data_IF_842707905687
#
_entry.id   IF_842707905687
#
_cell.length_a   1.000
_cell.length_b   1.000
_cell.length_c   1.000
_cell.angle_alpha   90.00
_cell.angle_beta   90.00
_cell.angle_gamma   90.00
#
_symmetry.space_group_name_H-M   'P 1'
#
loop_
_entity.id
_entity.type
_entity.pdbx_description
1 polymer ?
#
# COMPACT_ATOMS: atom_id res chain seq x y z
N UNK A 1 3.02 -0.51 -7.03
CA UNK A 1 3.68 0.08 -8.09
C UNK A 1 2.98 -0.60 -9.67
N UNK A 2 2.79 -1.98 -10.11
CA UNK A 2 2.55 -2.41 -11.09
C UNK A 2 0.62 -2.78 -10.81
N UNK A 3 0.20 -3.18 -9.81
CA UNK A 3 -1.19 -3.26 -9.20
C UNK A 3 -1.94 -2.15 -9.56
N UNK A 4 -1.62 -1.15 -9.07
CA UNK A 4 -2.32 0.11 -9.28
C UNK A 4 -2.79 0.04 -11.24
N UNK A 5 -1.82 0.29 -11.83
CA UNK A 5 -1.69 0.17 -13.68
C UNK A 5 -2.67 -1.04 -13.75
N UNK A 6 -2.57 -2.32 -13.05
CA UNK A 6 -3.27 -3.38 -13.52
C UNK A 6 -4.85 -3.21 -13.62
N UNK A 7 -5.04 -2.85 -12.59
CA UNK A 7 -6.37 -1.80 -11.65
C UNK A 7 -7.05 -1.22 -12.76
N UNK A 8 -5.85 0.12 -13.45
CA UNK A 8 -6.24 0.85 -13.90
C UNK A 8 -6.67 0.22 -15.26
N UNK A 9 -5.95 -0.60 -16.05
CA UNK A 9 -6.40 -1.68 -17.28
C UNK A 9 -7.44 -2.24 -16.88
N UNK A 10 -7.88 -2.99 -15.99
CA UNK A 10 -9.37 -3.62 -15.51
C UNK A 10 -10.16 -2.75 -15.31
N UNK A 11 -9.86 -1.24 -15.13
CA UNK A 11 -11.11 -0.70 -14.98
C UNK A 11 -12.02 -0.97 -13.68
N UNK A 12 -11.20 -1.13 -12.71
CA UNK A 12 -11.19 -1.44 -11.20
C UNK A 12 -11.04 0.12 -10.23
N UNK A 13 -12.49 -0.08 -9.33
CA UNK A 13 -12.39 0.90 -8.64
C UNK A 13 -10.47 1.36 -7.90
N UNK A 14 -10.44 2.06 -7.19
CA UNK A 14 -9.48 2.18 -6.29
C UNK A 14 -9.11 1.52 -5.32
N UNK A 15 -10.48 1.24 -4.34
CA UNK A 15 -10.50 0.60 -3.29
C UNK A 15 -9.86 -0.52 -3.65
N UNK A 16 -9.90 -1.45 -4.84
CA UNK A 16 -9.84 -2.64 -5.15
C UNK A 16 -8.37 -3.05 -5.18
N UNK A 17 -7.63 -1.72 -5.67
CA UNK A 17 -6.22 -1.49 -5.98
C UNK A 17 -5.47 -1.63 -4.22
N UNK A 18 -6.18 -0.56 -3.63
CA UNK A 18 -5.36 -0.96 -2.35
C UNK A 18 -5.91 -1.79 -1.30
N UNK A 19 -6.56 -2.95 -1.44
CA UNK A 19 -6.95 -3.73 -0.90
C UNK A 19 -6.31 -5.11 -2.08
N UNK A 20 -6.15 -4.92 -2.73
CA UNK A 20 -4.79 -5.94 -2.94
C UNK A 20 -3.43 -5.75 -3.38
N UNK A 21 -3.34 -4.94 -2.63
CA UNK A 21 -1.70 -4.76 -2.05
C UNK A 21 -1.67 -4.99 -0.79
N UNK A 22 -2.86 -4.62 -0.29
CA UNK A 22 -2.42 -5.32 1.49
C UNK A 22 -3.21 -7.16 1.47
N UNK A 23 -4.29 -6.98 0.71
CA UNK A 23 -3.81 -8.86 0.42
C UNK A 23 -2.61 -9.55 0.08
N UNK A 24 -1.79 -9.07 -0.96
CA UNK A 24 -0.84 -9.33 -1.54
C UNK A 24 0.94 -9.51 -0.28
N UNK A 25 0.93 -7.91 0.27
CA UNK A 25 1.97 -7.92 1.64
C UNK A 25 1.34 -8.87 2.28
N UNK A 26 0.34 -8.91 2.97
CA UNK A 26 -0.43 -9.83 4.26
C UNK A 26 0.50 -11.28 3.77
N UNK A 27 0.37 -11.58 2.50
CA UNK A 27 0.15 -13.04 2.02
C UNK A 27 1.45 -13.51 1.71
N UNK A 28 2.61 -12.63 1.37
CA UNK A 28 3.81 -12.52 1.05
C UNK A 28 4.40 -13.27 2.67
N UNK A 29 4.14 -11.78 3.67
CA UNK A 29 4.80 -12.31 4.66
C UNK A 29 4.54 -13.61 5.24
N UNK A 30 3.48 -13.74 5.43
CA UNK A 30 3.41 -15.84 5.79
C UNK A 30 3.44 -16.41 4.85
N UNK A 31 3.76 -16.35 3.59
CA UNK A 31 4.32 -17.42 2.59
C UNK A 31 5.47 -17.68 2.62
N UNK A 32 6.45 -16.21 2.96
CA UNK A 32 7.73 -16.32 3.13
C UNK A 32 7.63 -17.10 4.26
N UNK A 33 7.54 -16.88 5.21
CA UNK A 33 7.38 -17.11 6.64
C UNK A 33 7.35 -19.04 6.11
N UNK A 34 6.59 -19.39 6.00
CA UNK A 34 6.56 -20.56 5.63
C UNK A 34 7.41 -21.52 4.81
N UNK A 35 7.64 -20.68 3.86
CA UNK A 35 8.59 -21.49 2.59
C UNK A 35 10.42 -21.48 3.79
N UNK A 36 10.37 -20.52 4.32
CA UNK A 36 11.38 -20.68 4.79
C UNK A 36 11.85 -21.58 5.99
N UNK A 37 10.63 -22.24 6.62
CA UNK A 37 10.21 -22.74 7.83
C UNK A 37 10.31 -23.86 7.01
N UNK A 38 9.64 -24.68 5.59
CA UNK A 38 9.71 -25.78 5.12
C UNK A 38 11.11 -26.01 4.82
N UNK A 39 11.93 -25.36 3.98
CA UNK A 39 12.86 -25.21 3.28
C UNK A 39 14.24 -25.40 4.47
N UNK A 40 14.39 -24.45 5.01
CA UNK A 40 15.22 -24.18 6.20
C UNK A 40 15.77 -25.36 6.97
N UNK A 41 14.30 -26.51 7.34
CA UNK A 41 14.46 -27.51 7.99
C UNK A 41 15.08 -28.47 7.14
N UNK A 42 15.22 -28.51 5.94
CA UNK A 42 15.95 -29.76 4.91
C UNK A 42 17.49 -29.06 4.75
N UNK A 43 17.97 -29.72 5.64
CA UNK A 43 19.24 -29.35 5.17
C UNK A 43 20.32 -28.50 4.42
N UNK A 44 21.91 -28.08 4.14
CA UNK A 44 22.75 -27.94 3.52
C UNK A 44 22.80 -28.87 2.70
N UNK A 45 22.24 -28.52 1.43
CA UNK A 45 22.22 -29.38 0.29
C UNK A 45 23.66 -28.77 -0.38
N UNK A 46 24.81 -29.85 -0.67
CA UNK A 46 26.12 -29.21 -1.18
C UNK A 46 25.94 -28.75 -2.21
N UNK A 47 25.22 -27.89 -2.70
CA UNK A 47 24.91 -26.83 -4.06
C UNK A 47 24.93 -25.92 -4.42
N UNK A 48 25.70 -25.48 -3.29
CA UNK A 48 25.96 -23.97 -3.05
C UNK A 48 25.22 -22.78 -3.29
N UNK A 49 24.08 -22.93 -3.79
CA UNK A 49 22.94 -21.89 -4.07
C UNK A 49 22.13 -21.98 -2.55
N UNK A 50 22.26 -20.36 -1.90
CA UNK A 50 21.55 -20.22 -0.62
C UNK A 50 19.74 -20.14 -0.98
N UNK A 51 19.22 -21.07 0.46
CA UNK A 51 17.98 -21.35 -0.01
C UNK A 51 16.93 -19.86 0.05
N UNK A 52 17.37 -18.91 -0.12
CA UNK A 52 16.65 -17.48 -0.24
C UNK A 52 16.93 -17.69 -1.37
N UNK A 53 17.88 -17.93 -2.60
CA UNK A 53 17.70 -17.77 -3.72
C UNK A 53 17.22 -18.70 -4.79
N UNK A 54 17.08 -19.55 -4.32
CA UNK A 54 15.60 -21.07 -4.64
C UNK A 54 14.37 -20.53 -4.18
N UNK A 55 14.39 -19.86 -3.18
CA UNK A 55 13.02 -19.50 -2.74
C UNK A 55 12.57 -18.13 -3.13
N UNK A 56 13.40 -17.54 -3.63
CA UNK A 56 13.16 -15.98 -4.68
C UNK A 56 12.97 -16.44 -5.99
N UNK A 57 14.05 -17.17 -6.85
CA UNK A 57 13.45 -17.59 -8.14
C UNK A 57 12.42 -18.52 -8.07
N UNK A 58 11.83 -19.58 -7.63
CA UNK A 58 10.34 -19.60 -7.45
C UNK A 58 9.19 -18.68 -7.36
N UNK A 59 9.30 -17.50 -6.23
CA UNK A 59 8.39 -17.22 -5.88
C UNK A 59 8.43 -15.73 -7.32
N UNK A 60 9.58 -15.43 -8.11
CA UNK A 60 9.53 -14.53 -8.99
C UNK A 60 8.31 -15.06 -10.44
N UNK A 61 8.73 -16.36 -10.65
CA UNK A 61 8.02 -16.91 -11.80
C UNK A 61 6.64 -16.81 -11.47
N UNK A 62 5.98 -16.58 -9.66
CA UNK A 62 4.55 -16.76 -10.08
C UNK A 62 4.13 -15.30 -9.42
N UNK A 63 4.93 -14.93 -9.40
CA UNK A 63 4.46 -13.48 -8.70
C UNK A 63 3.38 -12.47 -9.86
N UNK A 64 3.71 -12.68 -11.04
CA UNK A 64 2.38 -12.08 -12.19
C UNK A 64 1.15 -12.64 -11.59
N UNK A 65 1.10 -14.37 -11.50
CA UNK A 65 -0.05 -14.93 -11.28
C UNK A 65 -0.82 -14.76 -9.55
N UNK A 66 0.33 -14.44 -8.72
CA UNK A 66 -0.28 -14.00 -7.58
C UNK A 66 -0.44 -12.75 -7.25
N UNK A 67 -0.31 -11.48 -7.90
CA UNK A 67 -0.34 -10.02 -8.16
C UNK A 67 -2.14 -10.40 -8.83
N UNK A 68 -2.24 -11.08 -9.20
CA UNK A 68 -4.10 -10.96 -10.52
C UNK A 68 -4.61 -11.69 -9.15
N UNK A 69 -4.16 -12.88 -8.61
CA UNK A 69 -5.27 -14.10 -7.71
C UNK A 69 -5.47 -12.83 -6.52
N UNK A 70 -4.71 -11.53 -6.17
CA UNK A 70 -4.98 -10.77 -5.08
C UNK A 70 -6.17 -9.73 -5.51
N UNK A 71 -5.50 -9.55 -7.09
CA UNK A 71 -6.25 -8.26 -7.43
C UNK A 71 -7.79 -8.96 -7.66
N UNK A 72 -8.49 -10.34 -8.64
CA UNK A 72 -9.33 -10.91 -8.42
C UNK A 72 -10.30 -10.76 -6.76
N UNK A 73 -9.18 -11.44 -5.93
CA UNK A 73 -9.97 -11.34 -4.71
C UNK A 73 -10.40 -9.87 -3.94
N UNK A 74 -9.68 -9.06 -4.31
CA UNK A 74 -10.19 -7.68 -4.21
C UNK A 74 -11.29 -7.32 -4.54
N UNK A 75 -11.26 -7.81 -6.04
CA UNK A 75 -12.57 -7.11 -6.57
C UNK A 75 -13.71 -8.00 -6.34
N UNK A 76 -13.79 -9.02 -5.98
CA UNK A 76 -14.67 -9.95 -5.32
C UNK A 76 -15.29 -9.17 -4.41
N UNK A 77 -14.70 -8.59 -2.98
CA UNK A 77 -14.90 -7.01 -1.84
C UNK A 77 -15.45 -6.66 -2.09
N UNK A 78 -15.13 -5.57 -3.18
CA UNK A 78 -15.68 -4.35 -3.59
C UNK A 78 -17.39 -4.49 -3.96
N UNK A 79 -18.30 -4.07 -3.20
CA UNK A 79 -19.98 -4.52 -3.60
C UNK A 79 -20.08 -3.46 -4.71
N UNK A 80 -19.32 -2.22 -5.07
CA UNK A 80 -19.45 -1.53 -6.86
C UNK A 80 -18.54 -2.11 -7.81
N UNK A 81 -17.84 -2.51 -7.86
CA UNK A 81 -16.72 -2.48 -8.98
C UNK A 81 -17.17 -4.10 -9.57
N UNK A 82 -16.41 -3.73 -11.26
CA UNK A 82 -16.41 -4.98 -12.00
C UNK A 82 -15.57 -6.30 -11.11
N UNK A 83 -16.14 -7.29 -10.81
CA UNK A 83 -15.74 -8.36 -10.62
C UNK A 83 -14.91 -9.19 -11.65
N UNK A 84 -13.32 -9.65 -11.13
CA UNK A 84 -12.30 -9.97 -11.69
C UNK A 84 -12.90 -11.16 -11.85
N UNK A 85 -13.43 -12.29 -12.92
CA UNK A 85 -13.45 -13.94 -13.32
C UNK A 85 -12.24 -14.28 -13.84
N UNK A 86 -12.38 -15.94 -14.01
CA UNK A 86 -11.00 -16.51 -14.14
C UNK A 86 -10.79 -16.08 -15.63
N UNK A 87 -11.90 -16.14 -16.60
CA UNK A 87 -12.03 -15.31 -17.89
C UNK A 87 -11.02 -14.33 -18.04
N UNK A 88 -11.33 -13.22 -17.61
CA UNK A 88 -10.87 -11.38 -17.80
C UNK A 88 -9.65 -11.50 -16.76
N UNK A 89 -8.92 -12.45 -16.10
CA UNK A 89 -7.48 -12.95 -15.62
C UNK A 89 -6.80 -13.65 -16.70
N UNK A 90 -7.38 -14.69 -17.38
CA UNK A 90 -6.69 -15.23 -18.50
C UNK A 90 -6.43 -14.58 -19.44
N UNK A 91 -7.64 -14.04 -19.73
CA UNK A 91 -7.76 -12.99 -21.17
C UNK A 91 -6.56 -11.91 -20.59
N UNK A 92 -6.16 -11.29 -19.64
CA UNK A 92 -5.32 -10.46 -19.07
C UNK A 92 -3.87 -10.77 -19.29
N UNK A 93 -3.66 -11.80 -18.48
CA UNK A 93 -2.48 -12.32 -18.45
C UNK A 93 -2.07 -12.95 -19.73
N UNK A 94 -2.61 -13.17 -20.66
CA UNK A 94 -2.52 -13.63 -22.23
C UNK A 94 -2.18 -12.34 -22.74
N UNK A 95 -2.46 -11.57 -23.25
CA UNK A 95 -2.00 -10.22 -23.52
C UNK A 95 -0.85 -9.53 -22.98
N UNK A 96 -0.74 -10.21 -21.98
CA UNK A 96 1.03 -9.64 -21.50
C UNK A 96 1.78 -10.49 -21.76
N UNK A 97 1.85 -11.14 -22.07
CA UNK A 97 2.36 -12.78 -22.51
C UNK A 97 2.57 -13.65 -21.67
N UNK A 98 1.89 -13.76 -20.73
CA UNK A 98 1.42 -15.11 -19.65
C UNK A 98 0.27 -16.17 -20.13
N UNK A 99 0.57 -17.54 -20.04
CA UNK A 99 -0.32 -18.36 -20.21
C UNK A 99 -0.18 -19.09 -19.28
N UNK A 100 -1.57 -18.98 -18.61
CA UNK A 100 -1.85 -19.67 -17.07
C UNK A 100 -3.65 -20.64 -17.36
N UNK A 101 -4.00 -21.76 -17.22
CA UNK A 101 -4.97 -22.18 -17.16
C UNK A 101 -6.09 -21.81 -16.26
N UNK A 102 -7.21 -21.61 -15.93
CA UNK A 102 -8.73 -21.12 -14.99
C UNK A 102 -8.04 -21.93 -13.60
N UNK A 103 -7.36 -23.32 -13.74
CA UNK A 103 -7.54 -23.99 -12.47
C UNK A 103 -6.11 -23.86 -12.03
N UNK A 104 -5.09 -23.16 -13.01
CA UNK A 104 -3.93 -22.55 -12.25
C UNK A 104 -4.37 -21.39 -11.23
N UNK A 105 -5.33 -20.44 -11.94
CA UNK A 105 -5.41 -19.14 -11.50
C UNK A 105 -6.79 -19.85 -9.78
N UNK A 106 -7.29 -20.62 -10.15
CA UNK A 106 -8.52 -21.29 -9.00
C UNK A 106 -7.31 -21.37 -7.82
N UNK A 107 -6.18 -22.40 -7.99
CA UNK A 107 -5.60 -23.30 -7.26
C UNK A 107 -4.58 -21.40 -6.40
N UNK A 108 -4.11 -20.56 -6.76
CA UNK A 108 -3.39 -19.41 -6.91
C UNK A 108 -4.36 -18.79 -5.76
N UNK A 109 -5.56 -18.37 -5.97
CA UNK A 109 -6.77 -17.63 -4.92
C UNK A 109 -7.29 -18.69 -3.76
N UNK A 110 -6.92 -19.74 -3.66
CA UNK A 110 -7.15 -20.72 -2.81
C UNK A 110 -5.94 -20.62 -1.71
N UNK A 111 -4.60 -20.68 -2.56
CA UNK A 111 -3.32 -20.56 -1.79
C UNK A 111 -3.56 -19.29 -0.96
N UNK A 112 -3.70 -18.30 -1.46
CA UNK A 112 -3.82 -16.68 -0.61
C UNK A 112 -5.07 -17.00 0.32
N UNK A 113 -6.23 -17.50 -0.16
CA UNK A 113 -7.00 -17.46 1.16
C UNK A 113 -6.88 -18.42 2.41
N UNK A 114 -6.35 -19.53 1.95
CA UNK A 114 -5.60 -20.54 2.80
C UNK A 114 -4.49 -19.82 3.89
N UNK A 115 -3.74 -19.36 3.30
CA UNK A 115 -2.04 -18.69 4.07
C UNK A 115 -2.86 -17.44 4.54
N UNK A 116 -4.17 -16.91 4.18
CA UNK A 116 -4.48 -15.72 5.12
C UNK A 116 -5.65 -16.16 6.28
N UNK A 117 -5.88 -17.67 6.21
CA UNK A 117 -6.98 -17.62 6.81
C UNK A 117 -7.93 -17.49 6.69
N UNK A 118 -8.57 -17.44 5.38
CA UNK A 118 -9.74 -16.10 4.81
C UNK A 118 -10.03 -14.98 5.12
N UNK A 119 -8.88 -14.41 6.25
CA UNK A 119 -9.21 -12.84 6.61
C UNK A 119 -8.85 -12.17 5.49
N UNK A 120 -9.55 -11.45 4.71
CA UNK A 120 -8.81 -10.77 3.61
C UNK A 120 -9.72 -9.44 3.68
N UNK A 121 -11.10 -9.31 4.49
CA UNK A 121 -11.39 -8.34 4.68
C UNK A 121 -10.91 -7.01 5.82
N UNK A 122 -9.60 -6.30 5.97
CA UNK A 122 -8.63 -6.04 6.09
C UNK A 122 -9.54 -4.36 6.21
N UNK A 123 -9.33 -3.16 6.97
CA UNK A 123 -9.22 -2.05 6.55
C UNK A 123 -7.91 -2.13 5.36
N UNK A 124 -7.99 -0.88 4.83
CA UNK A 124 -7.03 -0.27 3.76
C UNK A 124 -6.98 1.30 4.08
N UNK A 125 -5.55 1.48 3.72
CA UNK A 125 -5.50 2.88 3.74
C UNK A 125 -6.43 4.21 3.08
N UNK A 126 -7.01 3.94 2.29
CA UNK A 126 -8.04 4.90 1.67
C UNK A 126 -9.09 4.70 2.65
N UNK A 127 -9.64 3.76 3.59
CA UNK A 127 -10.85 4.16 3.85
C UNK A 127 -10.40 4.53 5.52
N UNK A 128 -9.16 4.44 6.00
CA UNK A 128 -9.04 5.51 6.77
C UNK A 128 -9.00 7.12 6.07
N UNK A 129 -8.32 7.23 4.63
CA UNK A 129 -8.99 8.80 4.13
C UNK A 129 -10.23 8.97 4.43
N UNK A 130 -10.78 8.04 3.78
CA UNK A 130 -12.38 8.71 3.93
C UNK A 130 -13.36 8.49 4.82
N UNK A 131 -12.91 7.84 5.75
CA UNK A 131 -13.38 8.17 7.37
C UNK A 131 -12.64 9.27 7.69
N UNK A 132 -11.77 9.62 7.77
CA UNK A 132 -11.43 10.60 7.96
C UNK A 132 -12.01 11.97 7.96
N UNK A 133 -11.91 11.88 5.90
CA UNK A 133 -12.56 13.32 5.82
C UNK A 133 -14.25 13.38 5.77
N UNK A 134 -14.56 12.13 5.83
CA UNK A 134 -16.24 12.16 6.31
C UNK A 134 -16.53 13.14 7.74
N UNK A 135 -15.40 12.48 8.87
CA UNK A 135 -15.36 13.24 9.83
C UNK A 135 -15.11 14.62 10.04
N UNK A 136 -14.37 15.11 9.18
CA UNK A 136 -14.09 16.61 8.98
C UNK A 136 -14.78 17.39 8.51
N UNK A 137 -15.63 16.73 7.09
CA UNK A 137 -16.71 17.35 6.28
C UNK A 137 -18.11 17.38 7.21
N UNK A 138 -18.25 16.40 8.61
CA UNK A 138 -19.22 16.85 9.86
C UNK A 138 -18.67 17.95 10.55
N UNK A 139 -17.87 18.23 10.86
CA UNK A 139 -17.28 19.08 12.08
C UNK A 139 -17.25 20.29 11.47
N UNK A 140 -16.87 20.49 10.24
CA UNK A 140 -16.91 21.58 9.28
C UNK A 140 -17.40 21.50 7.85
N UNK A 141 -18.51 21.62 7.98
CA UNK A 141 -19.44 22.07 6.67
C UNK A 141 -18.70 22.92 5.23
N UNK A 142 -17.47 23.50 5.67
CA UNK A 142 -17.20 24.32 5.07
C UNK A 142 -15.53 23.94 4.12
N UNK A 143 -15.89 22.71 4.56
CA UNK A 143 -14.37 22.07 4.31
C UNK A 143 -14.27 21.72 2.74
N UNK A 144 -12.84 21.40 1.82
CA UNK A 144 -13.74 20.66 0.77
C UNK A 144 -13.18 19.70 0.54
N UNK A 145 -14.08 19.28 1.03
CA UNK A 145 -14.15 17.44 1.33
C UNK A 145 -13.78 17.06 -0.01
N UNK A 146 -14.61 16.96 -0.85
CA UNK A 146 -15.06 16.70 -2.52
C UNK A 146 -13.33 16.65 -2.91
N UNK A 147 -12.97 18.08 -2.61
CA UNK A 147 -11.58 18.16 -2.98
C UNK A 147 -10.17 17.62 -2.68
N UNK A 148 -10.19 17.54 -1.42
CA UNK A 148 -9.48 17.14 -0.20
C UNK A 148 -9.72 15.28 -1.19
N UNK A 149 -10.66 14.78 -1.47
CA UNK A 149 -10.51 13.46 -1.56
C UNK A 149 -9.88 13.49 -3.07
N UNK A 150 -9.94 14.07 -3.83
CA UNK A 150 -8.94 13.75 -5.02
C UNK A 150 -7.66 13.55 -4.91
N UNK A 151 -7.42 15.11 -4.47
CA UNK A 151 -5.72 15.17 -3.96
C UNK A 151 -5.56 13.92 -2.87
N UNK A 152 -6.17 13.65 -1.90
CA UNK A 152 -5.72 12.61 -1.22
C UNK A 152 -5.74 11.39 -1.92
N UNK A 153 -6.08 11.25 -2.65
CA UNK A 153 -6.60 10.08 -3.20
C UNK A 153 -4.85 9.60 -4.18
N UNK A 154 -4.44 10.81 -5.13
CA UNK A 154 -3.00 11.38 -5.89
C UNK A 154 -2.23 11.09 -4.65
N UNK A 155 -2.19 11.87 -3.34
CA UNK A 155 -1.09 11.85 -2.56
C UNK A 155 -1.22 10.49 -2.20
N UNK A 156 -2.18 9.47 -1.61
CA UNK A 156 -1.78 8.38 -1.04
C UNK A 156 -1.13 7.28 -2.21
N UNK A 157 -1.79 7.69 -3.26
CA UNK A 157 -0.87 6.40 -4.27
C UNK A 157 0.42 6.89 -4.83
N UNK A 158 0.89 8.15 -4.30
CA UNK A 158 2.55 8.77 -4.49
C UNK A 158 3.33 8.09 -3.06
N UNK A 159 2.31 7.98 -1.84
CA UNK A 159 3.02 7.56 -0.67
C UNK A 159 3.14 5.66 -1.00
N UNK A 160 2.22 5.42 -1.41
CA UNK A 160 3.00 3.55 -1.41
C UNK A 160 4.44 3.40 -2.36
N UNK A 161 3.89 4.60 -3.64
CA UNK A 161 4.95 4.61 -4.71
C UNK A 161 6.14 4.53 -4.13
N UNK A 162 6.50 6.36 -3.22
CA UNK A 162 7.62 6.09 -2.77
C UNK A 162 7.47 5.48 -1.16
N UNK A 163 7.17 4.37 -0.71
CA UNK A 163 6.55 4.36 0.80
C UNK A 163 8.54 4.09 1.21
N UNK A 164 8.99 3.49 0.71
CA UNK A 164 10.77 3.32 1.10
C UNK A 164 11.28 4.78 1.15
N UNK A 165 11.27 5.62 0.39
CA UNK A 165 12.24 7.21 0.65
C UNK A 165 11.09 8.05 2.03
N UNK A 166 9.59 7.91 1.90
CA UNK A 166 9.14 8.93 2.71
C UNK A 166 9.59 8.44 3.63
N UNK A 167 9.30 7.10 4.17
CA UNK A 167 9.18 6.27 5.56
C UNK A 167 10.90 6.62 5.66
N UNK A 168 11.96 6.59 5.08
CA UNK A 168 13.04 6.37 5.55
C UNK A 168 13.61 8.42 5.93
N UNK A 169 12.60 9.17 4.77
CA UNK A 169 13.11 10.92 5.80
C UNK A 169 12.44 10.83 6.91
N UNK A 170 11.03 10.58 7.35
CA UNK A 170 10.78 10.19 8.64
C UNK A 170 11.19 9.65 9.38
N UNK A 171 11.89 8.32 9.37
CA UNK A 171 12.88 7.65 10.21
C UNK A 171 13.73 8.77 10.64
N UNK A 172 14.61 9.08 9.72
CA UNK A 172 16.14 10.09 9.65
C UNK A 172 15.24 11.62 10.87
N UNK A 173 14.27 11.90 10.46
CA UNK A 173 13.58 13.32 11.28
C UNK A 173 13.21 12.94 12.48
N UNK A 174 12.72 11.92 12.90
CA UNK A 174 12.14 11.57 14.03
C UNK A 174 13.00 11.15 15.03
N UNK A 175 14.36 10.32 14.51
CA UNK A 175 15.96 10.05 15.03
C UNK A 175 16.73 11.20 15.04
N UNK A 176 16.97 12.40 14.40
CA UNK A 176 17.51 13.52 14.28
C UNK A 176 19.04 12.85 13.66
N UNK A 177 19.11 11.92 12.87
CA UNK A 177 20.33 10.64 12.34
C UNK A 177 20.44 10.19 11.21
N UNK A 178 20.87 10.66 10.39
CA UNK A 178 21.40 10.55 8.98
C UNK A 178 21.50 9.49 8.53
N UNK A 179 22.03 8.49 9.52
CA UNK A 179 22.15 6.59 9.53
C UNK A 179 21.43 6.26 10.47
N UNK A 180 20.24 5.70 10.47
CA UNK A 180 19.65 5.18 11.55
C UNK A 180 20.05 4.02 11.62
N UNK A 181 19.85 3.36 12.88
CA UNK A 181 20.43 2.31 13.30
C UNK A 181 19.46 0.86 12.64
N UNK A 182 19.81 -0.18 13.07
CA UNK A 182 19.25 -1.29 12.81
C UNK A 182 18.33 -1.33 14.20
N UNK A 183 18.71 -1.02 15.40
CA UNK A 183 17.43 -1.00 16.53
C UNK A 183 16.77 0.15 16.04
N UNK A 184 17.15 1.00 16.01
CA UNK A 184 15.76 2.33 15.37
C UNK A 184 15.15 2.06 13.92
N UNK A 185 15.34 1.23 13.23
CA UNK A 185 14.70 0.88 12.30
C UNK A 185 13.51 -0.51 12.62
N UNK A 186 14.14 -0.87 13.04
CA UNK A 186 13.00 -1.97 13.92
C UNK A 186 12.30 -1.33 14.84
N UNK A 187 12.22 -0.10 16.04
CA UNK A 187 11.50 0.33 16.48
C UNK A 187 10.32 0.85 15.98
N UNK A 188 10.85 1.58 14.35
CA UNK A 188 10.33 2.43 13.55
C UNK A 188 9.13 2.04 12.82
N UNK A 189 9.63 0.01 12.69
CA UNK A 189 8.65 -0.37 11.78
C UNK A 189 7.28 -0.21 12.26
N UNK A 190 6.70 -0.47 13.40
CA UNK A 190 5.27 0.27 13.95
C UNK A 190 4.81 1.52 12.79
N UNK A 191 5.62 2.56 12.68
CA UNK A 191 4.98 3.29 12.54
C UNK A 191 4.96 3.25 10.59
N UNK A 192 5.66 2.41 9.96
CA UNK A 192 5.38 1.86 8.50
C UNK A 192 3.94 1.43 8.41
N UNK A 193 3.26 1.18 9.20
CA UNK A 193 2.01 0.21 9.51
C UNK A 193 0.88 0.95 9.96
N UNK A 194 1.30 2.21 10.44
CA UNK A 194 0.17 3.15 10.98
C UNK A 194 -0.45 4.04 9.99
N UNK A 195 -1.25 3.24 9.71
CA UNK A 195 -2.39 3.80 8.54
C UNK A 195 -3.24 5.23 8.95
N UNK A 196 -3.38 5.25 10.17
CA UNK A 196 -4.09 6.49 11.03
C UNK A 196 -3.30 7.69 10.78
N UNK A 197 -1.61 7.09 10.87
CA UNK A 197 -0.44 8.80 10.64
C UNK A 197 -0.76 8.75 9.33
N UNK A 198 -0.53 7.67 8.63
CA UNK A 198 -0.52 7.67 6.71
C UNK A 198 -1.75 8.64 6.45
N UNK A 199 -2.40 8.34 6.81
CA UNK A 199 -3.56 9.01 5.93
C UNK A 199 -3.98 10.61 6.90
N UNK A 200 -3.75 11.03 7.74
CA UNK A 200 -3.50 12.26 8.80
C UNK A 200 -2.74 13.45 7.79
N UNK A 201 -1.49 12.65 7.71
CA UNK A 201 0.01 12.69 6.93
C UNK A 201 -0.76 13.14 5.49
N UNK A 202 -1.16 12.10 4.88
CA UNK A 202 -2.32 12.27 3.24
C UNK A 202 -2.77 13.66 3.36
N UNK A 203 -3.82 13.55 4.21
CA UNK A 203 -5.04 14.67 3.91
C UNK A 203 -4.49 16.15 4.88
N UNK A 204 -3.46 16.21 5.65
CA UNK A 204 -2.66 17.49 5.62
C UNK A 204 -1.74 18.00 4.33
N UNK A 205 -1.34 17.55 3.98
CA UNK A 205 -0.59 17.48 2.69
C UNK A 205 -1.50 17.68 1.51
N UNK A 206 -2.58 17.59 1.46
CA UNK A 206 -3.34 17.44 0.28
C UNK A 206 -4.10 18.95 0.89
N UNK A 207 -4.82 19.30 2.38
CA UNK A 207 -4.94 20.54 2.39
C UNK A 207 -4.14 21.25 2.45
N UNK A 208 -2.86 21.33 2.37
CA UNK A 208 -1.52 22.58 1.85
C UNK A 208 -2.06 22.87 0.56
N UNK A 209 -1.75 21.31 -0.02
CA UNK A 209 -1.78 22.10 -1.43
C UNK A 209 -3.29 22.67 -2.41
N UNK A 210 -4.26 22.52 -2.06
CA UNK A 210 -5.83 23.19 -2.16
C UNK A 210 -5.45 24.59 -1.93
N UNK A 211 -5.34 24.63 -0.59
CA UNK A 211 -5.45 26.35 0.45
C UNK A 211 -4.74 25.88 1.55
N UNK A 212 -3.43 26.67 0.94
CA UNK A 212 -2.69 26.79 2.33
C UNK A 212 -3.32 27.54 3.89
N UNK A 213 -4.40 28.53 3.53
CA UNK A 213 -4.93 29.45 4.43
C UNK A 213 -5.99 29.03 5.50
N UNK A 214 -6.34 27.49 5.25
CA UNK A 214 -6.98 26.41 5.88
C UNK A 214 -5.98 25.18 6.60
N UNK A 215 -5.15 25.60 6.16
CA UNK A 215 -4.26 24.46 6.62
C UNK A 215 -3.92 24.21 7.75
N UNK A 216 -3.44 24.80 8.73
CA UNK A 216 -3.91 24.92 9.98
C UNK A 216 -4.85 24.27 10.83
N UNK A 217 -6.08 24.76 10.66
CA UNK A 217 -7.36 24.60 10.71
C UNK A 217 -7.52 22.81 10.72
N UNK A 218 -7.20 22.54 9.30
CA UNK A 218 -7.32 20.93 8.81
C UNK A 218 -6.51 20.57 10.26
N UNK A 219 -5.44 20.45 9.96
CA UNK A 219 -4.25 19.68 10.80
C UNK A 219 -4.70 20.18 12.40
N UNK A 220 -5.12 21.39 12.99
CA UNK A 220 -5.80 21.10 14.44
C UNK A 220 -6.99 20.33 14.50
N UNK A 221 -8.18 20.37 13.85
CA UNK A 221 -9.01 18.99 13.45
C UNK A 221 -8.57 17.90 13.55
N UNK A 222 -7.48 17.49 12.74
CA UNK A 222 -7.05 16.18 12.28
C UNK A 222 -6.53 15.70 14.30
N UNK A 223 -5.35 16.42 14.38
CA UNK A 223 -4.87 16.33 15.77
C UNK A 223 -6.55 15.98 16.77
N UNK A 224 -7.38 17.10 16.86
CA UNK A 224 -8.74 16.58 17.89
C UNK A 224 -9.37 15.21 17.39
N UNK A 225 -9.22 15.13 16.30
CA UNK A 225 -10.04 13.69 15.79
C UNK A 225 -9.56 12.52 15.95
N UNK A 226 -7.90 12.55 16.01
CA UNK A 226 -7.15 11.38 16.08
C UNK A 226 -6.03 11.31 17.32
N UNK A 227 -6.25 12.62 18.08
CA UNK A 227 -5.10 12.36 19.25
C UNK A 227 -3.66 12.29 18.15
N UNK A 228 -3.12 12.14 17.15
CA UNK A 228 -1.92 12.44 16.73
C UNK A 228 -1.43 14.16 16.86
N UNK A 229 -0.26 13.91 17.20
CA UNK A 229 0.48 15.45 17.38
C UNK A 229 0.12 16.28 16.40
N UNK A 230 -0.15 17.43 15.92
CA UNK A 230 0.14 18.61 15.45
C UNK A 230 1.29 18.38 14.92
N UNK A 231 2.33 18.30 15.09
CA UNK A 231 3.98 18.41 15.20
C UNK A 231 4.18 17.43 14.15
N UNK A 232 3.46 15.90 14.82
CA UNK A 232 3.85 14.75 13.64
C UNK A 232 2.58 14.83 12.18
N UNK A 233 1.95 15.46 12.76
CA UNK A 233 0.99 15.24 10.85
C UNK A 233 1.46 16.50 10.31
N UNK A 234 2.31 17.02 10.62
CA UNK A 234 2.90 18.45 9.58
C UNK A 234 4.19 18.07 9.41
N UNK A 235 4.58 17.42 10.11
CA UNK A 235 6.18 16.72 9.64
C UNK A 235 6.15 15.57 8.58
N UNK A 236 5.05 14.65 8.67
CA UNK A 236 4.68 13.60 7.49
C UNK A 236 4.34 14.63 6.49
N UNK A 237 3.57 15.72 6.74
CA UNK A 237 2.85 16.19 5.18
C UNK A 237 3.85 16.81 4.56
N UNK A 238 4.77 17.76 5.41
CA UNK A 238 6.28 17.81 4.58
C UNK A 238 7.31 17.30 4.36
N UNK A 239 7.47 15.98 4.75
CA UNK A 239 7.94 15.22 4.14
C UNK A 239 7.82 14.22 3.24
N UNK A 240 6.10 14.29 2.73
CA UNK A 240 5.43 13.52 1.78
C UNK A 240 5.54 14.90 0.62
N UNK A 241 5.10 16.07 0.74
CA UNK A 241 4.91 17.28 -0.39
C UNK A 241 7.04 17.23 -1.06
N UNK A 242 7.94 17.55 0.22
CA UNK A 242 9.27 16.72 -0.29
C UNK A 242 9.84 16.29 -1.48
N UNK A 243 9.17 15.24 -1.13
CA UNK A 243 9.17 13.32 -2.27
C UNK A 243 8.53 13.75 -3.26
N UNK A 244 7.28 14.29 -3.60
CA UNK A 244 6.68 14.94 -4.53
C UNK A 244 7.41 15.86 -5.54
N UNK A 245 7.81 17.44 -4.77
CA UNK A 245 8.27 18.04 -5.95
C UNK A 245 9.86 17.97 -5.93
N UNK A 246 10.38 16.80 -5.05
CA UNK A 246 12.15 16.54 -5.98
C UNK A 246 11.63 15.05 -6.99
N UNK A 247 10.76 14.49 -6.89
CA UNK A 247 10.92 13.62 -8.43
C UNK A 247 10.24 14.10 -9.67
N UNK A 248 9.51 15.68 -9.84
CA UNK A 248 9.39 16.48 -10.88
C UNK A 248 10.75 17.05 -11.00
N UNK A 249 11.68 17.52 -10.32
CA UNK A 249 13.14 18.13 -10.58
C UNK A 249 13.62 16.90 -11.37
N UNK A 250 13.54 15.55 -11.27
CA UNK A 250 13.99 14.22 -11.62
C UNK A 250 13.51 14.35 -13.53
N UNK A 251 12.54 14.64 -13.66
CA UNK A 251 12.07 14.08 -14.72
C UNK A 251 12.80 15.30 -15.91
N UNK A 252 12.89 16.47 -15.34
CA UNK A 252 13.30 17.58 -16.45
C UNK A 252 14.69 18.03 -16.57
N UNK A 253 15.99 17.15 -16.07
CA UNK A 253 17.06 16.63 -16.61
C UNK A 253 17.31 15.24 -17.56
#
# INVERSE_FOLDING_TARGET
MCVFLICEELKLDSLAGYQAIEILERFMIKHLDHLFCTYGSAGDDDSGRSVADYIFIRLSQKFSLLIISCIQLASKLTLHSNVIDNNTAVKFLKSIGLSYSKDTLLESELLVLKTLNFSISVPNPLMYVETLLEVLGYNDASAPVSQLYAVCHCLLRCAYLQRKPIYHSLLVSATKCASPSQEQRVKFAEVTEDFMLLSVGVIAAGAFILNVASWEQVVEELNYITGISAQSIMEFAYVMLSHIVKNEFVQVT
#
